data_IF_803206242751
#
_entry.id   IF_803206242751
#
_cell.length_a   1.000
_cell.length_b   1.000
_cell.length_c   1.000
_cell.angle_alpha   90.00
_cell.angle_beta   90.00
_cell.angle_gamma   90.00
#
_symmetry.space_group_name_H-M   'P 1'
#
loop_
_entity.id
_entity.type
_entity.pdbx_description
1 polymer ?
#
# COMPACT_ATOMS: atom_id res chain seq x y z
N UNK A 1 1.48 -9.70 -6.48
CA UNK A 1 0.25 -9.94 -7.48
C UNK A 1 -0.77 -9.50 -7.46
N UNK A 2 -1.92 -9.05 -8.25
CA UNK A 2 -3.43 -8.31 -7.74
C UNK A 2 -4.24 -9.35 -8.62
N UNK A 3 -5.52 -8.69 -8.69
CA UNK A 3 -6.49 -8.95 -9.11
C UNK A 3 -7.01 -7.85 -10.28
N UNK A 4 -7.47 -8.26 -11.58
CA UNK A 4 -7.36 -7.39 -12.39
C UNK A 4 -9.54 -7.42 -12.06
N UNK A 5 -9.47 -6.04 -13.39
CA UNK A 5 -11.18 -6.35 -13.41
C UNK A 5 -12.07 -7.06 -13.89
N UNK A 6 -11.44 -8.15 -14.46
CA UNK A 6 -12.38 -9.57 -14.60
C UNK A 6 -12.31 -10.11 -13.39
N UNK A 7 -11.76 -10.00 -12.62
CA UNK A 7 -11.55 -10.72 -11.02
C UNK A 7 -10.09 -12.33 -11.17
N UNK A 8 -9.26 -12.06 -12.17
CA UNK A 8 -8.39 -13.35 -12.94
C UNK A 8 -7.28 -12.40 -12.00
N UNK A 9 -6.20 -13.43 -11.85
CA UNK A 9 -4.95 -12.65 -11.23
C UNK A 9 -4.04 -12.63 -12.38
N UNK A 10 -3.45 -11.70 -11.76
CA UNK A 10 -2.34 -10.25 -12.40
C UNK A 10 -0.92 -10.13 -11.72
N UNK A 11 -0.23 -10.37 -12.41
CA UNK A 11 0.87 -10.22 -11.61
C UNK A 11 2.16 -9.59 -12.29
N UNK A 12 3.34 -8.87 -11.83
CA UNK A 12 4.43 -8.43 -12.29
C UNK A 12 6.09 -8.88 -11.43
N UNK A 13 6.56 -9.15 -12.47
CA UNK A 13 8.17 -9.39 -11.93
C UNK A 13 8.94 -8.74 -12.75
N UNK A 14 10.21 -9.18 -11.95
CA UNK A 14 11.35 -8.22 -12.10
C UNK A 14 12.54 -8.92 -12.31
N UNK A 15 13.19 -8.98 -13.22
CA UNK A 15 14.68 -9.21 -12.94
C UNK A 15 15.76 -8.16 -12.94
N UNK A 16 16.77 -8.88 -12.41
CA UNK A 16 18.10 -8.05 -12.91
C UNK A 16 18.92 -8.60 -14.24
N UNK A 17 19.96 -8.05 -14.52
CA UNK A 17 20.53 -8.34 -15.83
C UNK A 17 21.11 -9.50 -15.58
N UNK A 18 21.15 -10.69 -16.82
CA UNK A 18 21.59 -11.47 -16.56
C UNK A 18 23.10 -11.58 -17.14
N UNK A 19 23.67 -12.66 -16.99
CA UNK A 19 25.15 -13.05 -16.90
C UNK A 19 25.16 -12.77 -18.80
N UNK A 20 24.05 -13.12 -19.38
CA UNK A 20 24.25 -13.19 -20.96
C UNK A 20 24.24 -12.12 -21.78
N UNK A 21 24.69 -10.73 -20.46
CA UNK A 21 24.70 -9.57 -21.50
C UNK A 21 22.99 -8.60 -21.85
N UNK A 22 21.88 -9.26 -21.21
CA UNK A 22 20.73 -8.88 -21.34
C UNK A 22 20.73 -7.84 -20.45
N UNK A 23 19.92 -7.15 -20.68
CA UNK A 23 19.24 -6.07 -19.70
C UNK A 23 18.11 -6.43 -18.76
N UNK A 24 17.80 -5.88 -17.50
CA UNK A 24 16.54 -6.69 -16.90
C UNK A 24 15.37 -6.44 -17.45
N UNK A 25 14.32 -6.97 -17.58
CA UNK A 25 13.35 -7.14 -18.01
C UNK A 25 12.24 -7.69 -16.81
N UNK A 26 10.76 -7.46 -17.70
CA UNK A 26 9.68 -6.89 -17.03
C UNK A 26 8.92 -7.82 -17.46
N UNK A 27 8.32 -9.23 -16.72
CA UNK A 27 7.45 -10.20 -16.88
C UNK A 27 5.93 -9.83 -16.21
N UNK A 28 4.71 -9.81 -17.23
CA UNK A 28 3.22 -9.58 -17.17
C UNK A 28 2.86 -10.80 -16.72
N UNK A 29 2.29 -11.03 -16.16
CA UNK A 29 0.96 -12.72 -16.32
C UNK A 29 -0.22 -12.11 -16.51
N UNK A 30 -0.24 -12.51 -17.49
CA UNK A 30 -1.27 -12.76 -18.84
C UNK A 30 -2.00 -13.81 -18.85
N UNK A 31 -3.33 -14.38 -18.44
CA UNK A 31 -4.02 -15.69 -18.60
C UNK A 31 -3.42 -16.59 -18.21
N UNK A 32 -3.25 -16.63 -16.78
CA UNK A 32 -1.99 -17.46 -16.41
C UNK A 32 -0.81 -17.99 -16.79
N UNK A 33 -0.47 -17.00 -17.54
CA UNK A 33 1.13 -17.44 -18.06
C UNK A 33 1.84 -15.97 -18.00
N UNK A 34 3.36 -16.34 -17.73
CA UNK A 34 4.28 -15.51 -17.83
C UNK A 34 4.37 -15.07 -18.92
N UNK A 35 4.51 -13.65 -19.22
CA UNK A 35 5.00 -13.25 -20.60
C UNK A 35 6.12 -11.79 -20.67
N UNK A 36 7.17 -11.80 -21.48
CA UNK A 36 8.06 -10.56 -21.30
C UNK A 36 7.03 -9.42 -21.96
N UNK A 37 6.75 -8.21 -21.11
CA UNK A 37 6.27 -7.04 -21.50
C UNK A 37 7.44 -6.15 -21.75
N UNK A 38 8.33 -5.69 -21.23
CA UNK A 38 9.69 -5.34 -21.66
C UNK A 38 10.85 -5.50 -21.30
N UNK A 39 11.88 -5.17 -22.17
CA UNK A 39 13.14 -5.14 -21.53
C UNK A 39 13.88 -3.79 -21.33
N UNK A 40 14.61 -3.80 -19.82
CA UNK A 40 14.80 -2.47 -19.63
C UNK A 40 16.81 -2.42 -19.85
N UNK A 41 17.01 -2.29 -20.85
CA UNK A 41 18.04 -2.01 -21.03
C UNK A 41 19.28 -1.06 -20.24
N UNK A 42 20.24 -1.82 -19.53
CA UNK A 42 21.54 -1.04 -19.27
C UNK A 42 20.66 -0.57 -17.61
N UNK A 43 20.11 -0.99 -16.95
CA UNK A 43 19.25 -1.02 -15.59
C UNK A 43 19.12 -1.84 -15.06
N UNK A 44 19.54 -2.04 -13.64
CA UNK A 44 18.90 -2.98 -12.71
C UNK A 44 17.86 -2.73 -12.12
N UNK A 45 16.91 -3.77 -12.23
CA UNK A 45 15.41 -3.58 -11.39
C UNK A 45 15.88 -4.03 -10.00
N UNK A 46 15.14 -3.04 -9.26
CA UNK A 46 15.60 -3.33 -7.35
C UNK A 46 14.53 -3.84 -7.20
N UNK A 47 13.34 -3.59 -6.93
CA UNK A 47 11.73 -3.81 -6.33
C UNK A 47 11.17 -3.08 -7.46
N UNK A 48 9.64 -3.92 -7.53
CA UNK A 48 8.56 -3.57 -8.15
C UNK A 48 7.79 -3.69 -7.03
N UNK A 49 6.52 -3.09 -6.85
CA UNK A 49 4.98 -2.20 -6.33
C UNK A 49 4.20 -2.65 -7.27
N UNK A 50 2.93 -3.32 -6.88
CA UNK A 50 1.85 -2.98 -7.46
C UNK A 50 0.76 -2.69 -7.03
N UNK A 51 -0.05 -1.63 -6.77
CA UNK A 51 -1.33 -1.00 -6.17
C UNK A 51 -2.61 -1.83 -6.51
N UNK A 52 -2.29 -1.84 -7.86
CA UNK A 52 -3.73 -2.12 -8.96
C UNK A 52 -3.07 -3.34 -9.96
N UNK A 53 -3.84 -3.35 -11.09
CA UNK A 53 -3.63 -4.03 -12.22
C UNK A 53 -2.90 -2.59 -13.25
N UNK A 54 -3.42 -1.97 -12.61
CA UNK A 54 -3.16 -0.65 -13.82
C UNK A 54 -2.36 0.77 -13.04
N UNK A 55 -1.44 0.16 -12.32
CA UNK A 55 -1.07 1.12 -11.27
C UNK A 55 0.11 0.84 -10.24
N UNK A 56 1.56 0.85 -10.94
CA UNK A 56 2.47 -0.09 -10.19
C UNK A 56 3.78 0.74 -10.36
N UNK A 57 5.01 0.45 -9.55
CA UNK A 57 5.91 1.54 -9.57
C UNK A 57 7.73 0.70 -9.58
N UNK A 58 8.08 1.11 -10.01
CA UNK A 58 10.11 0.25 -9.96
C UNK A 58 10.65 1.17 -9.34
N UNK A 59 11.85 0.92 -8.57
CA UNK A 59 12.93 1.22 -8.29
C UNK A 59 14.09 0.65 -9.21
N UNK A 60 14.69 1.47 -9.47
CA UNK A 60 15.79 1.09 -10.96
C UNK A 60 17.33 1.47 -10.90
N UNK A 61 18.38 1.05 -10.89
CA UNK A 61 19.40 1.84 -11.19
C UNK A 61 20.23 1.60 -12.58
N UNK A 62 21.06 2.65 -12.87
CA UNK A 62 22.16 2.51 -13.97
C UNK A 62 23.61 2.79 -12.99
N UNK A 63 23.67 1.48 -13.02
CA UNK A 63 25.22 1.35 -11.95
C UNK A 63 26.16 2.18 -12.14
N UNK A 64 26.80 2.62 -13.45
CA UNK A 64 27.67 2.59 -14.46
C UNK A 64 27.76 4.50 -13.88
N UNK A 65 26.88 4.90 -14.13
CA UNK A 65 26.57 6.55 -13.30
C UNK A 65 26.18 6.59 -12.27
N UNK A 66 25.31 5.83 -11.42
CA UNK A 66 24.78 6.11 -10.17
C UNK A 66 23.85 6.69 -10.03
N UNK A 67 23.00 6.97 -10.80
CA UNK A 67 21.62 7.39 -11.88
C UNK A 67 20.93 6.21 -11.08
N UNK A 68 19.67 7.15 -10.12
CA UNK A 68 18.51 5.82 -10.11
C UNK A 68 17.56 6.24 -11.10
N UNK A 69 16.60 5.52 -10.49
CA UNK A 69 15.21 5.21 -11.43
C UNK A 69 14.06 4.95 -11.31
N UNK A 70 12.86 5.56 -11.50
CA UNK A 70 11.49 5.95 -10.95
C UNK A 70 10.45 5.53 -12.12
N UNK A 71 10.70 4.33 -12.69
CA UNK A 71 9.14 3.67 -13.76
C UNK A 71 7.85 3.73 -13.09
N UNK A 72 6.84 3.70 -13.64
CA UNK A 72 5.53 4.13 -13.32
C UNK A 72 4.73 3.47 -14.93
N UNK A 73 3.90 2.25 -14.55
CA UNK A 73 3.08 1.75 -14.81
C UNK A 73 1.71 2.27 -14.97
N UNK A 74 1.40 2.96 -16.13
CA UNK A 74 0.21 3.35 -16.94
C UNK A 74 -0.68 2.80 -17.64
N UNK A 75 -1.69 3.06 -18.20
CA UNK A 75 -2.16 2.94 -19.04
C UNK A 75 -1.66 1.76 -19.79
N UNK A 76 -0.99 0.80 -19.71
CA UNK A 76 -0.63 -0.24 -19.98
C UNK A 76 0.70 -0.41 -20.49
N UNK A 77 1.42 0.76 -20.03
CA UNK A 77 3.04 0.87 -20.31
C UNK A 77 3.93 1.57 -19.14
N UNK A 78 4.75 0.77 -18.75
CA UNK A 78 6.06 1.51 -18.08
C UNK A 78 6.93 2.87 -18.72
N UNK A 79 6.67 3.95 -17.82
CA UNK A 79 7.24 5.07 -18.42
C UNK A 79 7.99 5.51 -17.44
N UNK A 80 9.20 5.36 -17.24
CA UNK A 80 10.58 6.82 -16.73
C UNK A 80 9.69 8.28 -16.15
N UNK A 81 9.65 8.47 -14.93
CA UNK A 81 8.88 9.05 -14.26
C UNK A 81 9.85 10.40 -13.54
N UNK A 82 11.39 9.48 -13.40
CA UNK A 82 12.12 10.56 -12.20
C UNK A 82 13.24 9.51 -12.83
N UNK A 83 14.40 10.26 -12.79
CA UNK A 83 16.03 9.99 -13.18
C UNK A 83 16.91 11.06 -12.06
N UNK A 84 17.06 10.64 -10.68
CA UNK A 84 17.93 11.67 -9.50
C UNK A 84 18.05 10.81 -9.04
N UNK A 85 18.97 11.38 -7.85
CA UNK A 85 19.54 10.19 -6.19
C UNK A 85 20.41 9.19 -6.28
N UNK A 86 20.55 9.37 -5.51
CA UNK A 86 21.82 7.69 -5.25
C UNK A 86 20.81 6.13 -4.86
N UNK A 87 21.53 5.17 -4.84
CA UNK A 87 20.36 3.70 -5.18
C UNK A 87 19.91 4.14 -4.44
N UNK A 88 18.64 3.21 -4.40
CA UNK A 88 17.74 2.50 -3.71
C UNK A 88 17.38 1.12 -4.14
N UNK A 89 16.87 0.59 -3.11
CA UNK A 89 17.26 -0.99 -2.89
C UNK A 89 15.43 -1.45 -3.14
N UNK A 90 14.24 -1.18 -2.66
CA UNK A 90 13.13 -1.33 -2.26
C UNK A 90 12.16 -0.12 -2.54
N UNK A 91 11.26 -0.48 -2.90
CA UNK A 91 9.90 1.15 -3.09
C UNK A 91 8.74 -0.01 -2.31
N UNK A 92 7.76 0.66 -1.51
CA UNK A 92 6.26 0.26 -1.34
C UNK A 92 5.60 0.85 -1.18
N UNK A 93 4.81 1.82 -1.84
CA UNK A 93 3.45 2.04 -2.29
C UNK A 93 2.02 1.65 -1.07
N UNK A 94 1.79 2.85 -0.46
CA UNK A 94 0.24 2.77 0.07
C UNK A 94 -0.57 2.88 -0.29
N UNK A 95 -0.85 3.46 -1.50
CA UNK A 95 -1.82 3.56 -2.90
C UNK A 95 -0.85 4.48 -3.71
N UNK A 96 -2.18 4.76 -4.74
CA UNK A 96 -1.55 5.20 -6.01
C UNK A 96 -0.82 6.74 -5.74
N UNK A 97 -1.12 7.47 -4.40
CA UNK A 97 -0.62 8.70 -4.11
C UNK A 97 0.60 8.79 -3.34
N UNK A 98 0.68 7.89 -2.37
CA UNK A 98 1.51 7.79 -1.35
C UNK A 98 2.43 6.30 -1.74
N UNK A 99 3.84 6.72 -1.41
CA UNK A 99 5.11 5.40 -0.86
C UNK A 99 5.93 6.01 -0.92
N UNK A 100 7.13 4.98 -0.57
CA UNK A 100 8.34 5.29 -0.18
C UNK A 100 9.30 4.59 -1.13
N UNK A 101 10.49 4.87 -1.24
CA UNK A 101 11.56 4.50 -1.55
C UNK A 101 13.00 4.30 -0.57
N UNK A 102 13.25 3.51 -0.73
CA UNK A 102 14.88 3.33 0.43
C UNK A 102 15.80 2.57 0.10
N UNK A 103 17.03 3.08 0.75
CA UNK A 103 18.14 2.65 -0.06
C UNK A 103 19.45 2.77 0.94
N UNK A 104 20.80 2.75 0.97
CA UNK A 104 21.86 2.92 1.49
C UNK A 104 21.93 3.89 2.83
N UNK A 105 22.51 3.62 3.96
CA UNK A 105 22.98 4.79 4.63
C UNK A 105 21.39 5.69 4.99
N UNK A 106 20.59 5.24 5.22
CA UNK A 106 18.95 5.61 5.46
C UNK A 106 18.45 6.90 4.37
N UNK A 107 19.16 6.44 3.10
CA UNK A 107 18.88 7.24 2.43
C UNK A 107 17.13 6.77 1.67
N UNK A 108 16.45 7.52 1.40
CA UNK A 108 15.17 7.40 1.11
C UNK A 108 14.32 8.37 0.50
N UNK A 109 12.94 8.21 -0.32
CA UNK A 109 12.26 8.83 -1.18
C UNK A 109 10.72 8.94 -1.04
N UNK A 110 10.47 10.08 -0.71
CA UNK A 110 8.98 10.06 -0.08
C UNK A 110 7.66 10.55 -1.83
N UNK A 111 7.22 9.38 -2.23
CA UNK A 111 5.86 9.95 -3.28
C UNK A 111 4.99 10.23 -2.44
N UNK A 112 4.37 11.15 -2.95
CA UNK A 112 3.18 12.24 -2.37
C UNK A 112 1.77 12.29 -3.81
N UNK A 113 2.35 11.45 -4.34
CA UNK A 113 0.91 11.48 -6.00
C UNK A 113 1.56 12.59 -6.78
N UNK A 114 2.41 13.62 -6.95
CA UNK A 114 3.45 14.51 -7.35
C UNK A 114 4.45 14.78 -7.77
N UNK A 115 5.28 15.06 -9.18
CA UNK A 115 6.15 15.32 -9.27
C UNK A 115 6.49 16.31 -8.72
N UNK A 116 7.59 16.27 -7.36
CA UNK A 116 8.37 17.47 -7.53
C UNK A 116 9.13 18.23 -8.18
N UNK A 117 9.15 19.24 -9.19
CA UNK A 117 9.99 20.08 -9.78
C UNK A 117 9.02 21.42 -9.98
N UNK A 118 10.25 22.42 -9.36
CA UNK A 118 8.88 23.86 -9.77
C UNK A 118 9.85 24.70 -11.22
N UNK A 119 10.19 23.90 -12.04
CA UNK A 119 11.34 24.23 -13.21
C UNK A 119 10.62 23.35 -14.38
N UNK A 120 10.26 23.88 -15.71
CA UNK A 120 9.37 22.59 -16.94
C UNK A 120 11.04 22.27 -17.24
N UNK A 121 12.22 22.10 -17.12
CA UNK A 121 12.98 21.55 -17.36
C UNK A 121 14.31 20.65 -16.77
N UNK A 122 13.59 20.07 -15.82
CA UNK A 122 14.01 19.22 -15.02
C UNK A 122 13.64 18.03 -14.37
N UNK A 123 14.30 16.59 -14.63
CA UNK A 123 13.60 15.63 -14.42
C UNK A 123 12.93 15.26 -12.77
N UNK A 124 11.39 15.19 -13.12
CA UNK A 124 10.66 15.17 -11.75
C UNK A 124 11.12 14.13 -11.02
N UNK A 125 11.05 14.22 -9.30
CA UNK A 125 11.44 13.21 -8.35
C UNK A 125 10.63 13.24 -7.10
N UNK A 126 10.92 12.01 -6.35
CA UNK A 126 10.06 11.82 -5.16
C UNK A 126 11.03 12.87 -4.14
N UNK A 127 10.29 13.13 -3.08
CA UNK A 127 10.85 13.99 -2.31
C UNK A 127 11.61 13.26 -1.46
N UNK A 128 13.23 14.05 -1.34
CA UNK A 128 14.14 13.23 -0.51
C UNK A 128 14.46 13.29 0.77
N UNK A 129 14.70 12.45 1.26
CA UNK A 129 14.63 12.49 2.51
C UNK A 129 16.00 11.59 3.23
N UNK A 130 16.15 11.80 4.69
CA UNK A 130 16.82 10.89 5.25
C UNK A 130 16.43 10.05 6.61
N UNK A 131 16.36 9.02 6.79
CA UNK A 131 15.81 8.10 7.63
C UNK A 131 16.47 8.76 8.75
N UNK A 132 16.28 8.90 9.95
CA UNK A 132 16.77 9.39 11.26
C UNK A 132 16.43 8.35 12.44
N UNK A 133 16.98 8.83 13.53
CA UNK A 133 16.82 8.69 14.99
C UNK A 133 15.73 9.26 15.48
N UNK A 134 15.24 9.08 16.75
CA UNK A 134 14.52 10.21 17.14
C UNK A 134 15.60 11.42 17.64
N UNK A 135 16.56 11.02 17.94
CA UNK A 135 17.44 12.39 18.23
C UNK A 135 18.27 12.44 17.23
N UNK A 136 17.78 12.59 16.03
CA UNK A 136 17.93 13.21 14.57
C UNK A 136 19.36 12.50 13.96
N UNK A 137 20.00 11.94 14.26
CA UNK A 137 20.88 11.31 13.83
C UNK A 137 20.81 10.32 12.96
N UNK A 138 21.64 10.10 11.58
CA UNK A 138 21.24 8.94 10.46
C UNK A 138 21.25 8.03 10.81
N UNK A 139 20.05 7.19 10.67
CA UNK A 139 20.37 5.59 10.87
C UNK A 139 21.24 5.32 9.64
N UNK A 140 22.28 4.49 10.07
CA UNK A 140 23.24 3.99 9.10
C UNK A 140 23.07 2.90 8.50
N UNK A 141 21.80 2.28 8.35
CA UNK A 141 21.16 1.57 7.96
C UNK A 141 21.01 1.12 6.26
N UNK A 142 21.16 0.14 5.75
CA UNK A 142 21.08 0.34 4.53
C UNK A 142 20.26 -0.63 4.24
N UNK A 143 18.63 0.22 4.20
CA UNK A 143 17.68 -0.52 3.88
C UNK A 143 17.37 -1.26 2.23
N UNK A 144 17.00 -2.76 3.07
CA UNK A 144 17.02 -3.58 1.66
C UNK A 144 15.73 -3.66 0.82
N UNK A 145 14.66 -3.90 2.31
CA UNK A 145 13.49 -3.94 2.12
C UNK A 145 12.64 -2.54 2.73
N UNK A 146 11.14 -2.80 2.11
CA UNK A 146 9.96 -1.85 2.93
C UNK A 146 8.81 -2.32 2.45
N UNK A 147 7.74 -2.12 3.53
CA UNK A 147 6.78 -2.62 3.16
C UNK A 147 5.89 -1.32 4.36
N UNK A 148 5.06 -1.39 3.66
CA UNK A 148 3.44 -0.09 3.84
C UNK A 148 2.61 -1.05 4.15
N UNK A 149 2.15 -1.32 4.94
CA UNK A 149 0.51 -1.32 5.24
C UNK A 149 -0.59 -0.39 4.90
N UNK A 150 -0.17 0.84 5.37
CA UNK A 150 -1.25 1.84 4.68
C UNK A 150 0.13 3.16 5.04
N UNK A 151 -0.56 4.40 4.60
CA UNK A 151 0.03 5.62 4.33
C UNK A 151 0.39 6.12 6.39
N UNK A 152 -0.13 5.01 7.38
CA UNK A 152 0.50 5.85 8.48
C UNK A 152 1.54 4.44 9.00
N UNK A 153 1.50 3.15 8.75
CA UNK A 153 2.32 2.22 9.06
C UNK A 153 2.64 1.11 8.46
N UNK A 154 3.86 1.31 8.38
CA UNK A 154 5.14 0.06 7.65
C UNK A 154 6.46 -0.23 8.49
N UNK A 155 7.02 -1.26 7.80
CA UNK A 155 7.93 -1.70 8.48
C UNK A 155 9.49 -1.82 7.36
N UNK A 156 10.32 -1.92 7.76
CA UNK A 156 11.92 -2.02 7.17
C UNK A 156 13.09 -2.77 7.61
N UNK A 157 13.64 -3.35 6.79
CA UNK A 157 14.98 -4.08 7.40
C UNK A 157 16.35 -3.75 6.47
N UNK A 158 17.11 -3.77 7.09
CA UNK A 158 18.37 -4.14 6.60
C UNK A 158 19.58 -4.49 6.78
N UNK A 159 20.78 -4.01 6.52
CA UNK A 159 22.27 -4.08 6.69
C UNK A 159 22.99 -3.12 7.70
N UNK A 160 23.18 -2.98 9.12
CA UNK A 160 23.72 -2.65 9.93
C UNK A 160 25.23 -2.48 9.86
N UNK A 161 26.06 -1.71 9.72
CA UNK A 161 27.73 -1.90 10.00
C UNK A 161 28.45 -2.56 11.09
N UNK A 162 27.37 -2.30 11.73
CA UNK A 162 27.69 -3.27 13.21
C UNK A 162 27.46 -4.77 13.45
N UNK A 163 26.62 -5.20 12.13
CA UNK A 163 26.50 -6.70 11.76
C UNK A 163 25.24 -6.96 12.76
N UNK A 164 24.53 -5.87 13.25
CA UNK A 164 23.32 -6.55 14.05
C UNK A 164 22.19 -6.48 12.95
N UNK A 165 21.12 -7.25 13.13
CA UNK A 165 19.88 -7.27 12.59
C UNK A 165 18.93 -6.13 12.89
N UNK A 166 18.32 -5.73 11.73
CA UNK A 166 18.10 -4.21 11.97
C UNK A 166 16.57 -4.18 11.41
N UNK A 167 15.68 -3.96 12.17
CA UNK A 167 13.97 -3.91 11.98
C UNK A 167 13.44 -2.32 12.17
N UNK A 168 13.14 -1.97 11.92
CA UNK A 168 12.50 -0.37 11.78
C UNK A 168 10.80 0.26 11.49
N UNK A 169 10.71 0.18 12.22
CA UNK A 169 8.64 0.63 12.30
C UNK A 169 8.44 1.99 12.11
N UNK A 170 7.92 2.10 10.78
CA UNK A 170 7.20 3.52 10.36
C UNK A 170 6.11 3.96 10.89
N UNK A 171 5.90 4.86 11.86
CA UNK A 171 4.69 5.53 12.06
C UNK A 171 4.36 7.04 11.09
N UNK A 172 3.21 7.48 10.73
CA UNK A 172 3.05 8.54 10.43
C UNK A 172 1.97 9.33 11.58
N UNK A 173 2.91 10.79 12.14
CA UNK A 173 1.59 10.82 13.16
C UNK A 173 0.82 12.06 12.60
N UNK A 174 1.30 12.58 11.63
CA UNK A 174 0.11 13.88 11.36
C UNK A 174 -0.96 13.62 10.04
N UNK A 175 -2.16 14.00 10.35
CA UNK A 175 -3.41 13.54 9.23
C UNK A 175 -2.70 14.80 7.77
N UNK A 176 -2.45 16.41 7.89
CA UNK A 176 -1.62 16.61 7.16
C UNK A 176 -0.62 16.41 6.29
N UNK A 177 -0.83 15.66 4.97
CA UNK A 177 0.48 15.47 4.05
C UNK A 177 1.55 16.68 3.51
N UNK A 178 1.08 18.16 4.60
CA UNK A 178 2.16 19.24 4.10
C UNK A 178 2.93 19.33 5.69
N UNK A 179 2.93 18.50 6.83
CA UNK A 179 3.40 18.68 8.17
C UNK A 179 4.18 17.06 8.28
N UNK A 180 5.24 17.19 7.99
CA UNK A 180 6.17 16.02 8.20
C UNK A 180 5.74 15.38 9.60
N UNK A 181 5.56 14.62 10.32
CA UNK A 181 5.72 14.34 11.56
C UNK A 181 5.56 12.43 11.33
N UNK A 182 7.08 11.89 11.21
CA UNK A 182 7.66 10.78 11.46
C UNK A 182 7.97 10.53 12.17
N UNK A 183 7.85 9.01 12.46
CA UNK A 183 8.67 8.25 13.56
C UNK A 183 8.98 6.63 13.12
N UNK A 184 10.18 7.17 12.93
CA UNK A 184 11.37 6.01 12.64
C UNK A 184 11.96 5.13 13.98
N UNK A 185 11.02 4.02 14.18
CA UNK A 185 11.46 3.47 15.47
C UNK A 185 12.10 2.40 15.61
N UNK A 186 13.68 1.95 15.75
CA UNK A 186 14.08 0.83 15.86
C UNK A 186 13.22 -0.01 16.24
N UNK A 187 13.36 -1.28 16.35
CA UNK A 187 12.62 -2.44 16.83
C UNK A 187 13.11 -3.27 17.96
N UNK A 188 13.03 -3.91 18.66
CA UNK A 188 13.83 -4.52 19.63
C UNK A 188 13.87 -6.04 19.04
N UNK A 189 15.27 -6.97 19.06
CA UNK A 189 14.78 -7.85 18.63
C UNK A 189 15.51 -9.32 19.81
N UNK A 190 14.16 -9.97 20.41
CA UNK A 190 14.57 -11.26 21.15
C UNK A 190 15.59 -12.30 20.47
N UNK A 191 16.46 -12.22 20.69
CA UNK A 191 17.52 -13.63 20.51
C UNK A 191 18.28 -12.99 19.26
N UNK A 192 18.33 -11.51 18.52
CA UNK A 192 18.75 -11.23 17.73
C UNK A 192 19.91 -12.00 17.07
N UNK A 193 19.70 -13.33 15.88
CA UNK A 193 20.79 -13.83 15.04
C UNK A 193 21.95 -12.84 14.97
N UNK A 194 21.97 -11.60 15.07
CA UNK A 194 23.15 -10.81 14.27
C UNK A 194 23.37 -10.91 12.76
N UNK A 195 22.54 -10.78 11.82
CA UNK A 195 22.34 -11.19 10.45
C UNK A 195 21.79 -10.26 9.92
N UNK A 196 22.34 -9.79 8.66
CA UNK A 196 21.21 -9.10 7.62
C UNK A 196 20.45 -9.39 7.48
N UNK A 197 19.24 -8.47 7.20
CA UNK A 197 17.75 -8.52 6.83
C UNK A 197 17.71 -8.46 5.67
N UNK A 198 16.90 -9.21 4.74
CA UNK A 198 16.58 -8.48 3.14
C UNK A 198 15.47 -8.42 2.74
N UNK A 199 14.55 -9.23 3.61
CA UNK A 199 12.90 -8.77 3.38
C UNK A 199 11.81 -9.10 4.84
N UNK A 200 10.80 -7.87 4.46
CA UNK A 200 9.93 -8.07 5.37
C UNK A 200 8.43 -8.64 4.70
N UNK A 201 7.60 -9.06 5.33
CA UNK A 201 6.05 -9.23 5.34
C UNK A 201 5.96 -9.62 6.66
N UNK A 202 4.88 -8.31 6.68
CA UNK A 202 3.40 -7.80 7.44
C UNK A 202 2.29 -8.45 7.37
N UNK A 203 1.56 -8.91 8.51
CA UNK A 203 0.04 -8.85 7.84
C UNK A 203 -0.40 -7.75 8.67
N UNK A 204 -1.33 -7.02 7.78
CA UNK A 204 -2.51 -5.87 8.52
C UNK A 204 -3.49 -6.48 9.34
N UNK A 205 -3.66 -6.05 10.48
CA UNK A 205 -4.78 -5.92 10.85
C UNK A 205 -6.19 -5.24 10.37
N UNK A 206 -7.48 -5.57 11.33
CA UNK A 206 -8.52 -4.98 10.68
C UNK A 206 -8.18 -3.57 11.11
N UNK A 207 -7.40 -3.09 12.14
CA UNK A 207 -7.01 -1.29 12.15
C UNK A 207 -6.36 -0.81 11.22
N UNK A 208 -5.68 -1.68 10.34
CA UNK A 208 -4.18 -1.06 9.63
C UNK A 208 -3.41 -1.58 9.64
N UNK A 209 -3.16 -1.35 11.21
CA UNK A 209 -1.74 -2.36 11.67
C UNK A 209 -1.13 -3.59 11.92
N UNK A 210 -0.07 -3.78 11.87
CA UNK A 210 0.78 -5.02 12.05
C UNK A 210 0.24 -5.78 13.14
N UNK A 211 -0.41 -6.87 12.94
CA UNK A 211 -0.54 -7.74 13.61
C UNK A 211 0.19 -9.18 14.06
N UNK A 212 0.85 -9.52 12.67
CA UNK A 212 1.68 -10.38 13.05
C UNK A 212 2.91 -10.42 11.39
N UNK A 213 3.74 -11.01 11.26
CA UNK A 213 4.95 -10.98 10.47
C UNK A 213 6.22 -11.58 10.35
N UNK A 214 6.65 -11.73 9.33
CA UNK A 214 8.44 -12.36 9.37
C UNK A 214 9.52 -10.94 8.59
N UNK A 215 10.36 -11.07 9.14
CA UNK A 215 11.39 -10.75 8.47
C UNK A 215 12.98 -12.07 8.21
N UNK A 216 13.31 -11.88 6.97
CA UNK A 216 14.08 -12.92 6.29
C UNK A 216 15.37 -12.27 6.07
N UNK A 217 16.61 -12.90 5.98
CA UNK A 217 18.21 -12.74 5.98
C UNK A 217 19.03 -13.23 5.78
N UNK A 218 20.52 -12.95 6.02
CA UNK A 218 21.36 -13.69 5.61
C UNK A 218 21.53 -15.45 6.57
N UNK A 219 21.98 -16.44 6.34
CA UNK A 219 22.48 -17.65 7.22
C UNK A 219 20.83 -18.21 7.41
N UNK A 220 19.77 -17.67 6.58
CA UNK A 220 18.92 -18.37 7.17
C UNK A 220 18.03 -18.10 7.91
N UNK A 221 18.41 -16.51 8.39
CA UNK A 221 17.65 -16.00 9.70
C UNK A 221 16.01 -15.36 9.57
N UNK A 222 15.31 -16.02 9.78
CA UNK A 222 13.96 -15.82 10.31
C UNK A 222 13.82 -15.03 12.01
N UNK A 223 12.99 -14.16 11.23
CA UNK A 223 12.25 -13.29 12.64
C UNK A 223 11.14 -13.23 12.40
N UNK A 224 10.57 -13.68 13.61
CA UNK A 224 8.70 -13.26 13.67
C UNK A 224 8.28 -12.69 14.68
N UNK A 225 7.30 -11.73 14.38
CA UNK A 225 6.92 -10.58 14.88
C UNK A 225 5.28 -10.98 14.92
N UNK A 226 5.15 -10.73 16.80
CA UNK A 226 3.41 -11.18 16.91
C UNK A 226 3.45 -9.91 17.65
N UNK A 227 2.10 -9.16 16.86
CA UNK A 227 1.26 -8.40 16.97
C UNK A 227 0.97 -8.13 18.87
N UNK A 228 0.66 -7.02 19.02
CA UNK A 228 -0.43 -6.80 20.48
C UNK A 228 -1.74 -7.76 20.04
N UNK A 229 -2.17 -8.94 21.17
CA UNK A 229 -3.61 -9.16 20.87
C UNK A 229 -4.58 -8.22 21.18
N UNK A 230 -5.30 -8.79 19.74
CA UNK A 230 -6.52 -7.23 19.66
C UNK A 230 -7.71 -7.76 19.99
N UNK A 231 -8.18 -6.38 20.72
CA UNK A 231 -9.32 -6.62 21.88
C UNK A 231 -10.19 -6.99 21.09
N UNK A 232 -11.21 -7.85 21.90
CA UNK A 232 -12.29 -8.95 21.17
C UNK A 232 -13.22 -7.71 20.81
N UNK A 233 -13.54 -8.66 19.12
CA UNK A 233 -14.79 -7.68 18.68
C UNK A 233 -15.95 -6.94 19.76
N UNK A 234 -16.40 -6.43 19.46
CA UNK A 234 -17.80 -6.34 20.22
C UNK A 234 -19.03 -6.99 19.52
N UNK A 235 -19.73 -8.10 20.54
CA UNK A 235 -20.50 -9.00 20.41
C UNK A 235 -21.72 -7.98 19.72
N UNK A 236 -22.10 -8.62 18.50
CA UNK A 236 -22.93 -7.54 17.98
C UNK A 236 -24.58 -7.36 19.20
N UNK A 237 -24.57 -6.21 19.43
CA UNK A 237 -25.92 -6.20 20.32
C UNK A 237 -26.96 -6.14 19.39
N UNK A 238 -27.89 -7.32 19.43
CA UNK A 238 -29.08 -7.31 18.66
C UNK A 238 -30.22 -6.36 18.74
N UNK A 239 -30.01 -5.55 17.94
CA UNK A 239 -31.13 -4.47 17.14
C UNK A 239 -32.58 -5.46 17.68
N UNK A 240 -32.91 -4.68 18.67
CA UNK A 240 -34.57 -5.46 18.52
C UNK A 240 -35.24 -4.87 17.52
N UNK A 241 -35.71 -5.40 16.28
CA UNK A 241 -36.75 -5.63 15.48
C UNK A 241 -37.75 -5.04 16.05
N UNK A 242 -38.53 -3.79 15.88
CA UNK A 242 -40.26 -3.41 15.57
C UNK A 242 -40.65 -4.35 15.02
N UNK A 243 -41.42 -5.31 16.28
CA UNK A 243 -42.32 -5.84 15.74
C UNK A 243 -43.89 -5.27 14.72
N UNK A 244 -44.03 -5.47 14.04
CA UNK A 244 -45.00 -5.08 12.74
C UNK A 244 -46.25 -4.89 13.06
N UNK A 245 -46.81 -4.27 14.18
CA UNK A 245 -48.66 -4.24 14.48
C UNK A 245 -49.43 -4.26 13.18
N UNK A 246 -50.25 -5.54 13.80
CA UNK A 246 -50.78 -6.07 12.60
C UNK A 246 -51.67 -5.32 12.01
N UNK A 247 -52.14 -4.92 10.50
CA UNK A 247 -53.25 -3.74 9.67
C UNK A 247 -54.43 -5.00 10.16
N UNK A 248 -55.19 -3.47 10.25
CA UNK A 248 -56.75 -4.47 10.72
C UNK A 248 -57.52 -4.55 9.17
N UNK A 249 -57.89 -5.69 9.49
CA UNK A 249 -58.32 -6.32 7.66
C UNK A 249 -59.40 -5.50 7.01
N UNK A 250 -59.55 -5.27 6.24
CA UNK A 250 -61.42 -4.27 5.40
C UNK A 250 -62.43 -5.66 5.99
N UNK A 251 -63.49 -4.77 6.27
CA UNK A 251 -64.85 -5.36 6.00
C UNK A 251 -65.69 -4.81 5.04
N UNK A 252 -66.06 -6.21 4.15
CA UNK A 252 -66.63 -5.64 3.60
C UNK A 252 -67.90 -5.49 3.20
N UNK A 253 -68.02 -3.89 2.76
CA UNK A 253 -69.04 -3.16 2.26
C UNK A 253 -70.23 -3.35 1.12
N UNK A 254 -71.07 -3.65 1.17
CA UNK A 254 -71.97 -3.85 0.10
C UNK A 254 -72.41 -2.90 -0.97
N UNK A 255 -72.56 -3.70 -2.07
CA UNK A 255 -72.74 -2.88 -3.71
C UNK A 255 -73.90 -2.45 -3.62
N UNK A 256 -74.44 -1.04 -4.13
CA UNK A 256 -75.74 -0.45 -4.56
C UNK A 256 -75.27 -0.11 -5.69
N UNK A 257 -76.00 -0.03 -6.64
CA UNK A 257 -75.97 0.55 -8.16
C UNK A 257 -76.84 1.39 -8.74
N UNK A 258 -76.29 2.55 -9.07
CA UNK A 258 -77.05 3.61 -10.18
C UNK A 258 -76.01 3.99 -11.01
N UNK A 259 -76.43 4.24 -11.77
CA UNK A 259 -75.74 5.11 -13.44
C UNK A 259 -75.94 6.75 -12.90
N UNK A 260 -74.88 7.27 -13.38
CA UNK A 260 -74.90 8.18 -14.83
C UNK A 260 -73.14 8.30 -15.44
N UNK A 261 -73.31 8.92 -16.33
CA UNK A 261 -72.20 9.18 -17.26
C UNK A 261 -72.44 10.54 -17.64
N UNK A 262 -71.35 11.65 -18.75
CA UNK A 262 -70.31 11.83 -18.20
C UNK A 262 -70.02 13.20 -17.81
N UNK A 263 -68.40 13.36 -17.46
CA UNK A 263 -67.94 14.90 -17.75
C UNK A 263 -66.42 14.47 -17.31
N UNK A 264 -66.07 14.33 -18.86
CA UNK A 264 -64.04 14.31 -19.21
C UNK A 264 -63.56 16.04 -18.72
N UNK A 265 -62.65 15.23 -17.65
CA UNK A 265 -61.53 16.69 -17.54
C UNK A 265 -60.16 15.63 -17.83
N UNK A 266 -59.65 16.56 -18.92
CA UNK A 266 -58.08 16.87 -19.20
C UNK A 266 -57.05 17.11 -18.04
N UNK A 267 -56.37 15.72 -17.82
CA UNK A 267 -55.53 15.56 -16.61
C UNK A 267 -54.02 16.43 -17.24
N UNK A 268 -53.47 17.02 -17.69
CA UNK A 268 -52.18 17.13 -17.86
C UNK A 268 -51.15 16.28 -16.95
N UNK A 269 -50.38 15.35 -17.50
CA UNK A 269 -49.41 14.89 -17.32
C UNK A 269 -47.89 15.58 -16.95
N UNK A 270 -47.25 15.62 -15.42
CA UNK A 270 -46.19 16.64 -15.44
C UNK A 270 -45.50 15.76 -15.92
N UNK A 271 -44.17 16.13 -16.65
CA UNK A 271 -43.36 15.71 -17.31
C UNK A 271 -42.03 15.59 -16.52
N UNK A 272 -41.28 14.36 -16.11
CA UNK A 272 -40.32 13.86 -15.20
C UNK A 272 -39.48 15.09 -15.72
N UNK A 273 -38.96 15.87 -14.61
CA UNK A 273 -37.45 16.40 -14.89
C UNK A 273 -36.32 15.79 -14.94
N UNK A 274 -35.38 15.61 -15.71
CA UNK A 274 -34.13 14.43 -15.39
C UNK A 274 -33.36 14.56 -13.96
N UNK A 275 -33.69 13.90 -13.21
CA UNK A 275 -32.39 13.93 -11.85
C UNK A 275 -31.30 13.55 -12.49
N UNK A 276 -30.54 15.06 -11.64
CA UNK A 276 -29.02 15.00 -11.41
C UNK A 276 -28.37 13.60 -10.50
N UNK A 277 -27.40 13.12 -11.27
CA UNK A 277 -26.82 11.85 -10.67
C UNK A 277 -26.37 12.80 -9.65
N UNK A 278 -26.30 12.57 -8.23
CA UNK A 278 -25.18 12.67 -7.84
C UNK A 278 -23.97 12.80 -7.67
N UNK A 279 -23.41 13.68 -7.70
CA UNK A 279 -21.84 13.26 -7.54
C UNK A 279 -21.67 12.67 -6.71
N UNK A 280 -20.15 11.70 -6.42
CA UNK A 280 -19.78 10.64 -5.83
C UNK A 280 -19.60 11.70 -4.43
N UNK A 281 -20.49 11.39 -3.33
CA UNK A 281 -20.23 11.40 -1.89
C UNK A 281 -18.81 11.35 -1.46
N UNK A 282 -18.07 12.16 -1.17
CA UNK A 282 -16.35 12.32 -0.96
C UNK A 282 -16.17 11.18 0.42
N UNK A 283 -15.48 10.02 0.07
CA UNK A 283 -15.62 8.63 1.25
C UNK A 283 -15.12 9.52 2.47
N UNK A 284 -16.04 9.03 3.48
CA UNK A 284 -15.76 9.43 4.84
C UNK A 284 -14.30 9.15 4.99
N UNK A 285 -13.59 10.47 5.51
CA UNK A 285 -12.80 10.49 6.02
C UNK A 285 -11.83 9.28 7.23
N UNK A 286 -11.47 8.21 6.66
CA UNK A 286 -11.15 6.65 7.27
C UNK A 286 -10.28 7.67 8.78
N UNK A 287 -10.80 7.72 9.59
CA UNK A 287 -10.39 7.96 11.01
C UNK A 287 -9.21 7.65 10.95
N UNK A 288 -8.23 8.69 11.62
CA UNK A 288 -6.90 8.50 12.08
C UNK A 288 -6.21 7.03 12.52
N UNK A 289 -6.16 5.78 12.12
CA UNK A 289 -5.58 5.15 13.52
C UNK A 289 -4.85 5.62 14.53
N UNK A 290 -5.65 5.54 15.51
CA UNK A 290 -5.04 5.91 16.73
C UNK A 290 -3.05 5.32 17.07
N UNK A 291 -2.77 5.74 17.31
CA UNK A 291 -0.90 5.47 17.82
C UNK A 291 -0.98 4.15 18.70
N UNK A 292 -0.48 2.97 18.30
CA UNK A 292 -0.23 1.56 19.23
C UNK A 292 0.85 2.60 20.42
N UNK A 293 0.73 2.53 21.42
CA UNK A 293 1.55 2.83 23.25
C UNK A 293 2.37 1.68 22.92
N UNK A 294 2.01 0.28 22.55
CA UNK A 294 3.01 -0.79 22.87
C UNK A 294 3.03 -1.39 21.49
N UNK A 295 4.50 -1.94 21.15
CA UNK A 295 4.92 -3.43 20.26
C UNK A 295 5.56 -4.14 20.99
N UNK A 296 5.71 -5.23 20.29
CA UNK A 296 6.37 -6.12 21.32
C UNK A 296 7.68 -6.76 20.08
N UNK A 297 8.80 -7.11 20.76
CA UNK A 297 9.74 -7.20 20.30
C UNK A 297 9.68 -8.48 19.20
N UNK A 298 10.92 -8.45 17.95
CA UNK A 298 10.97 -9.62 16.97
C UNK A 298 11.71 -10.61 17.62
N UNK A 299 10.97 -11.74 17.27
CA UNK A 299 12.19 -13.15 18.24
C UNK A 299 12.18 -13.98 17.02
N UNK A 300 13.63 -14.08 16.87
CA UNK A 300 14.34 -14.96 15.84
C UNK A 300 13.68 -16.51 16.06
N UNK A 301 13.55 -17.27 15.26
CA UNK A 301 13.58 -18.41 15.25
C UNK A 301 14.13 -19.48 14.77
N UNK A 302 15.13 -20.10 15.64
CA UNK A 302 15.96 -20.66 15.02
C UNK A 302 15.68 -21.70 14.50
N UNK A 303 15.83 -22.97 13.56
CA UNK A 303 16.14 -24.03 13.28
C UNK A 303 18.15 -24.04 13.78
N UNK A 304 17.94 -24.82 15.33
CA UNK A 304 19.03 -25.26 15.99
C UNK A 304 19.76 -26.13 15.07
N UNK A 305 20.95 -25.88 13.96
CA UNK A 305 21.34 -26.93 13.04
C UNK A 305 22.21 -26.11 11.94
N UNK A 306 23.54 -26.13 12.21
CA UNK A 306 24.61 -26.86 11.43
C UNK A 306 26.42 -26.30 12.03
#
# INVERSE_FOLDING_TARGET
>A
MVVNDAGDPEGWAISRPGADGRGSYILHLVNGRWEMQTEVNSKILWTIDMVSASDGWIVAEDERRGINFFFWYRDGTWENKSSWGGPMYAVSMADALYGWAVGPSGNADEYIGECHHPLPNRPCHWLQFTITNSDGRIMGIDFQDIQLLSRYDGWLVGKHRDASSSVVHYERIAEDVTVRVINWRPMEIANDPVQDLYGIYMLPGPDGWAVDGWAVGAGGAILHYEGPAQPASPTPTATLTSTSTPQPTPMPTSTATSVATPTATWTVTPSATPSLTPSPTPTPSVPLPKPRLAYLPFVARGSAGR
#
